data_IF_041112651088
#
_entry.id   IF_041112651088
#
_cell.length_a   1.000
_cell.length_b   1.000
_cell.length_c   1.000
_cell.angle_alpha   90.00
_cell.angle_beta   90.00
_cell.angle_gamma   90.00
#
_symmetry.space_group_name_H-M   'P 1'
#
loop_
_entity.id
_entity.type
_entity.pdbx_description
1 polymer ?
#
# COMPACT_ATOMS: atom_id res chain seq x y z
N UNK A 1 -19.83 12.75 1.65
CA UNK A 1 -20.29 11.70 2.31
C UNK A 1 -18.87 11.77 2.54
N UNK A 2 -18.61 11.71 4.02
CA UNK A 2 -17.35 11.98 4.28
C UNK A 2 -16.28 10.61 3.81
N UNK A 3 -15.20 11.51 3.68
CA UNK A 3 -13.90 10.54 3.10
C UNK A 3 -13.35 10.02 3.93
N UNK A 4 -13.64 8.66 4.33
CA UNK A 4 -13.35 8.12 5.43
C UNK A 4 -12.38 6.81 4.69
N UNK A 5 -11.12 8.20 4.78
CA UNK A 5 -9.74 7.42 4.10
C UNK A 5 -9.08 6.39 4.90
N UNK A 6 -9.49 5.03 4.33
CA UNK A 6 -9.15 3.63 5.27
C UNK A 6 -7.58 4.25 5.97
N UNK A 7 -8.03 3.43 7.26
CA UNK A 7 -7.02 3.82 8.32
C UNK A 7 -5.81 3.03 7.58
N UNK A 8 -5.95 2.06 6.65
CA UNK A 8 -5.06 1.26 6.23
C UNK A 8 -4.02 2.35 4.68
N UNK A 9 -4.40 3.02 4.37
CA UNK A 9 -4.81 3.70 3.04
C UNK A 9 -3.50 5.17 3.53
N UNK A 10 -4.11 5.62 4.87
CA UNK A 10 -3.40 6.47 5.37
C UNK A 10 -2.65 6.27 5.96
N UNK A 11 -2.05 5.10 6.95
CA UNK A 11 -0.79 4.19 7.00
C UNK A 11 0.16 3.87 6.01
N UNK A 12 -0.49 3.41 4.93
CA UNK A 12 0.51 3.42 3.75
C UNK A 12 1.23 4.78 2.99
N UNK A 13 0.55 5.95 3.26
CA UNK A 13 0.83 6.88 2.93
C UNK A 13 1.67 7.74 3.49
N UNK A 14 1.38 7.41 5.20
CA UNK A 14 2.52 8.18 6.04
C UNK A 14 3.24 7.19 6.53
N UNK A 15 3.57 5.78 6.38
CA UNK A 15 4.35 5.35 7.11
C UNK A 15 5.56 5.54 6.37
N UNK A 16 6.75 6.19 7.30
CA UNK A 16 7.90 6.17 7.07
C UNK A 16 8.91 5.06 6.15
N UNK A 17 9.20 5.06 5.04
CA UNK A 17 10.10 4.27 4.37
C UNK A 17 11.01 3.53 4.60
N UNK A 18 11.51 4.27 5.84
CA UNK A 18 12.66 3.13 6.71
C UNK A 18 12.04 2.44 7.38
N UNK A 19 10.55 2.16 7.90
CA UNK A 19 10.06 0.94 8.44
C UNK A 19 10.36 -0.16 7.47
N UNK A 20 10.78 -1.71 7.84
CA UNK A 20 11.32 -2.79 6.80
C UNK A 20 9.75 -3.42 6.73
N UNK A 21 9.80 -4.01 5.48
CA UNK A 21 8.71 -4.21 4.64
C UNK A 21 7.99 -5.62 5.76
N UNK A 22 8.69 -6.50 6.39
CA UNK A 22 8.14 -7.14 7.20
C UNK A 22 7.84 -6.65 8.67
N UNK A 23 8.29 -5.35 9.10
CA UNK A 23 7.23 -4.63 10.31
C UNK A 23 6.15 -4.11 9.89
N UNK A 24 5.98 -3.71 8.50
CA UNK A 24 4.75 -3.35 8.25
C UNK A 24 3.60 -4.04 8.19
N UNK A 25 4.84 -5.55 7.56
CA UNK A 25 3.71 -6.54 6.89
C UNK A 25 2.66 -7.17 8.26
N UNK A 26 4.07 -7.32 9.44
CA UNK A 26 3.19 -7.78 10.68
C UNK A 26 2.03 -6.70 11.04
N UNK A 27 2.42 -5.32 11.26
CA UNK A 27 1.32 -3.88 11.93
C UNK A 27 0.25 -4.01 10.93
N UNK A 28 -0.18 -4.56 9.60
CA UNK A 28 -0.90 -5.06 8.55
C UNK A 28 -2.06 -6.19 9.41
N UNK A 29 -1.29 -6.92 9.80
CA UNK A 29 -1.66 -8.52 10.15
C UNK A 29 -2.46 -8.26 11.01
N UNK A 30 -1.31 -7.82 12.22
CA UNK A 30 -2.24 -7.59 13.68
C UNK A 30 -3.22 -6.68 13.80
N UNK A 31 -3.17 -5.74 13.48
CA UNK A 31 -4.13 -4.62 13.36
C UNK A 31 -5.07 -4.85 12.69
N UNK A 32 -5.40 -5.39 11.40
CA UNK A 32 -6.18 -5.37 10.38
C UNK A 32 -7.08 -6.77 9.77
N UNK A 33 -8.04 -6.98 9.88
CA UNK A 33 -8.39 -7.79 9.02
C UNK A 33 -8.66 -7.45 7.48
N UNK A 34 -8.79 -8.86 7.03
CA UNK A 34 -8.49 -8.67 5.69
C UNK A 34 -9.63 -8.36 4.96
N UNK A 35 -11.13 -8.05 5.07
CA UNK A 35 -11.93 -7.41 4.59
C UNK A 35 -11.76 -5.79 4.41
N UNK A 36 -10.80 -5.22 5.33
CA UNK A 36 -10.43 -3.79 5.31
C UNK A 36 -8.77 -3.60 4.57
N UNK A 37 -8.39 -4.96 4.25
CA UNK A 37 -6.84 -4.61 3.39
C UNK A 37 -7.34 -4.69 1.99
N UNK A 38 -8.56 -5.80 2.12
CA UNK A 38 -8.71 -5.94 0.63
C UNK A 38 -9.56 -4.66 0.21
N UNK A 39 -10.16 -3.69 0.48
CA UNK A 39 -11.07 -2.21 0.68
C UNK A 39 -10.30 -1.56 0.17
N UNK A 40 -9.06 -1.55 1.07
CA UNK A 40 -7.47 -0.29 1.26
C UNK A 40 -7.01 -0.90 -0.37
N UNK A 41 -6.60 -2.17 -0.55
CA UNK A 41 -6.20 -2.57 -2.29
C UNK A 41 -7.24 -2.07 -3.38
N UNK A 42 -8.40 -2.32 -3.08
CA UNK A 42 -9.11 -1.46 -4.41
C UNK A 42 -9.14 -0.09 -4.22
N UNK A 43 -9.73 0.41 -3.39
CA UNK A 43 -9.32 2.29 -2.82
C UNK A 43 -8.03 3.09 -3.48
N UNK A 44 -6.83 2.33 -3.50
CA UNK A 44 -5.71 2.35 -3.83
C UNK A 44 -5.60 1.81 -5.80
N UNK A 45 -6.77 1.46 -6.07
CA UNK A 45 -6.46 1.12 -7.02
C UNK A 45 -5.46 -0.50 -7.64
N UNK A 46 -5.37 -1.25 -6.19
CA UNK A 46 -4.71 -2.53 -6.61
C UNK A 46 -5.67 -3.63 -6.45
N UNK A 47 -5.54 -4.39 -7.72
CA UNK A 47 -6.96 -5.17 -7.78
C UNK A 47 -6.67 -6.69 -7.51
N UNK A 48 -6.65 -7.16 -6.24
CA UNK A 48 -5.93 -8.22 -5.81
C UNK A 48 -7.05 -9.51 -6.14
N UNK A 49 -8.27 -9.07 -6.82
CA UNK A 49 -9.10 -10.19 -7.39
C UNK A 49 -9.01 -10.79 -8.79
N UNK A 50 -7.69 -9.79 -9.17
CA UNK A 50 -7.37 -10.11 -10.68
C UNK A 50 -6.97 -11.00 -10.77
N UNK A 51 -5.96 -11.61 -9.58
CA UNK A 51 -4.56 -12.75 -9.76
C UNK A 51 -5.61 -13.52 -8.24
N UNK A 52 -5.96 -15.09 -8.19
CA UNK A 52 -6.51 -15.64 -7.05
C UNK A 52 -5.39 -15.86 -6.36
N UNK A 53 -3.92 -15.81 -6.86
CA UNK A 53 -2.79 -16.13 -5.76
C UNK A 53 -2.69 -15.26 -4.63
N UNK A 54 -3.10 -13.74 -5.18
CA UNK A 54 -3.31 -12.58 -4.48
C UNK A 54 -4.46 -12.15 -3.58
N UNK A 55 -5.37 -13.11 -3.85
CA UNK A 55 -7.09 -12.62 -3.10
C UNK A 55 -6.81 -13.41 -1.90
N UNK A 56 -6.06 -13.35 -0.97
CA UNK A 56 -5.89 -13.31 0.28
C UNK A 56 -5.07 -12.53 1.51
N UNK A 57 -5.22 -12.72 2.40
CA UNK A 57 -4.99 -11.58 3.45
C UNK A 57 -3.04 -11.50 3.32
N UNK A 58 -2.43 -12.26 3.43
CA UNK A 58 -0.85 -11.81 3.03
C UNK A 58 -0.72 -11.43 1.49
N UNK A 59 -1.72 -11.95 0.06
CA UNK A 59 -1.30 -11.32 -0.96
C UNK A 59 -1.93 -9.78 -0.82
N UNK A 60 -2.61 -9.34 -0.02
CA UNK A 60 -3.29 -7.83 -0.38
C UNK A 60 -2.00 -7.27 0.70
N UNK A 61 -1.58 -7.72 1.45
CA UNK A 61 -0.32 -6.90 2.44
C UNK A 61 0.72 -6.90 1.53
N UNK A 62 1.17 -8.11 0.56
CA UNK A 62 2.19 -7.42 -0.26
C UNK A 62 1.87 -6.22 -1.24
N UNK A 63 0.49 -6.42 -2.10
CA UNK A 63 0.23 -4.99 -2.88
C UNK A 63 0.59 -4.00 -2.04
N UNK A 64 -0.10 -4.41 -0.89
CA UNK A 64 -0.02 -2.42 0.03
C UNK A 64 1.61 -2.01 0.36
N UNK A 65 2.55 -3.52 0.45
CA UNK A 65 3.45 -3.06 0.42
C UNK A 65 4.59 -2.29 -1.05
N UNK A 66 4.32 -3.17 -1.96
CA UNK A 66 4.89 -3.07 -3.31
C UNK A 66 4.46 -1.50 -3.74
N UNK A 67 2.71 -1.00 -3.60
CA UNK A 67 2.49 0.29 -3.84
C UNK A 67 2.88 1.47 -3.08
N UNK A 68 3.48 0.97 -1.95
CA UNK A 68 4.37 1.80 -0.81
C UNK A 68 5.61 2.01 -1.57
N UNK A 69 6.22 1.02 -2.12
CA UNK A 69 7.53 1.04 -2.60
C UNK A 69 7.39 1.95 -4.06
N UNK A 70 6.44 1.39 -4.81
CA UNK A 70 6.42 2.12 -5.99
C UNK A 70 6.25 3.92 -6.09
N UNK A 71 5.95 4.20 -4.81
CA UNK A 71 5.42 5.47 -4.59
C UNK A 71 6.73 6.38 -4.60
N UNK A 72 7.80 5.59 -3.69
CA UNK A 72 9.14 6.12 -3.34
C UNK A 72 10.32 6.39 -4.40
N UNK A 73 10.01 5.36 -5.84
CA UNK A 73 10.70 5.59 -7.41
C UNK A 73 10.18 6.62 -7.76
N UNK A 74 8.59 7.05 -8.09
CA UNK A 74 7.91 7.89 -8.70
C UNK A 74 8.35 9.80 -8.18
N UNK A 75 9.15 9.61 -6.72
CA UNK A 75 9.79 10.65 -6.31
C UNK A 75 11.36 11.68 -7.04
N UNK A 76 11.94 10.17 -7.57
CA UNK A 76 12.94 10.48 -8.37
C UNK A 76 13.23 10.75 -9.77
N UNK A 77 11.78 10.77 -9.98
CA UNK A 77 11.97 11.09 -11.86
C UNK A 77 11.72 12.51 -12.09
N UNK A 78 11.19 12.86 -11.15
CA UNK A 78 10.21 14.63 -11.29
C UNK A 78 11.59 15.63 -11.35
N UNK A 79 12.95 15.37 -10.73
CA UNK A 79 13.95 15.81 -10.28
C UNK A 79 15.13 15.98 -11.23
N UNK A 80 15.23 15.42 -13.11
CA UNK A 80 15.82 15.21 -13.28
C UNK A 80 15.40 16.44 -14.89
N UNK A 81 14.48 16.58 -15.22
CA UNK A 81 14.18 17.30 -16.33
C UNK A 81 13.83 18.86 -16.09
N UNK A 82 15.31 19.55 -15.46
CA UNK A 82 15.17 20.90 -15.36
C UNK A 82 17.31 20.89 -15.29
N UNK A 83 17.38 20.86 -16.58
CA UNK A 83 18.57 21.40 -17.07
C UNK A 83 18.93 21.41 -18.30
N UNK A 84 18.59 21.34 -19.58
CA UNK A 84 19.09 22.50 -20.34
C UNK A 84 18.12 23.16 -21.40
#
# INVERSE_FOLDING_TARGET
MADAESDIIRLVNVSPQDVSDEVFAQELKKNHQCKKLRAACTQLGLHPQADPVLNHKDGYIQLLIRYRRSRCGEAVERNIVGLN
#
